data_IF_178150524692
#
_entry.id   IF_178150524692
#
_cell.length_a   1.000
_cell.length_b   1.000
_cell.length_c   1.000
_cell.angle_alpha   90.00
_cell.angle_beta   90.00
_cell.angle_gamma   90.00
#
_symmetry.space_group_name_H-M   'P 1'
#
loop_
_entity.id
_entity.type
_entity.pdbx_description
1 polymer ?
#
# COMPACT_ATOMS: atom_id res chain seq x y z
N UNK A 1 49.82 2.83 -3.81
CA UNK A 1 49.27 2.92 -2.89
C UNK A 1 47.88 3.34 -3.06
N UNK A 2 46.90 3.15 -2.59
CA UNK A 2 45.78 3.76 -2.64
C UNK A 2 44.74 3.72 -4.02
N UNK A 3 44.44 2.23 -4.19
CA UNK A 3 43.54 2.86 -5.01
C UNK A 3 41.93 2.38 -5.07
N UNK A 4 41.45 2.25 -3.44
CA UNK A 4 40.95 1.48 -2.56
C UNK A 4 39.31 2.63 -1.92
N UNK A 5 39.75 3.76 -1.78
CA UNK A 5 38.73 5.21 -1.12
C UNK A 5 37.75 5.39 -1.82
N UNK A 6 38.31 5.43 -3.24
CA UNK A 6 36.85 6.42 -3.76
C UNK A 6 35.77 5.70 -4.14
N UNK A 7 35.75 4.32 -4.12
CA UNK A 7 34.21 3.62 -3.97
C UNK A 7 33.41 4.03 -2.52
N UNK A 8 34.76 3.95 -1.45
CA UNK A 8 33.72 4.34 -0.29
C UNK A 8 33.15 5.74 -0.31
N UNK A 9 33.29 6.86 -0.53
CA UNK A 9 33.53 8.17 -0.56
C UNK A 9 32.20 8.60 -1.64
N UNK A 10 32.41 7.98 -2.62
CA UNK A 10 30.96 8.24 -3.63
C UNK A 10 29.93 7.44 -2.75
N UNK A 11 29.94 6.32 -1.91
CA UNK A 11 28.64 5.97 -1.11
C UNK A 11 27.78 6.71 -0.03
N UNK A 12 29.28 7.26 0.50
CA UNK A 12 28.85 8.36 1.67
C UNK A 12 28.55 9.51 1.27
N UNK A 13 28.99 10.01 0.07
CA UNK A 13 28.32 11.20 -0.61
C UNK A 13 26.82 11.19 -1.37
N UNK A 14 26.82 9.70 -1.97
CA UNK A 14 25.31 9.42 -2.39
C UNK A 14 23.91 8.98 -0.69
N UNK A 15 24.76 9.09 0.42
CA UNK A 15 24.15 8.87 2.17
C UNK A 15 23.96 10.32 2.23
N UNK A 16 24.66 10.82 1.88
CA UNK A 16 24.05 13.07 2.10
C UNK A 16 23.57 13.65 0.87
N UNK A 17 23.53 13.13 -0.18
CA UNK A 17 22.80 14.02 -1.17
C UNK A 17 22.61 12.47 -2.31
N UNK A 18 21.37 11.80 -1.51
CA UNK A 18 20.30 11.14 -2.58
C UNK A 18 19.41 11.71 -3.16
N UNK A 19 19.74 11.83 -4.83
CA UNK A 19 19.13 13.15 -5.33
C UNK A 19 17.39 12.56 -5.46
N UNK A 20 16.02 13.18 -5.21
CA UNK A 20 14.95 12.60 -5.77
C UNK A 20 14.51 11.64 -6.90
N UNK A 21 14.10 10.98 -6.77
CA UNK A 21 14.13 9.52 -8.37
C UNK A 21 13.31 10.46 -9.22
N UNK A 22 13.96 10.65 -10.08
CA UNK A 22 13.41 11.56 -11.90
C UNK A 22 12.80 10.49 -12.51
N UNK A 23 11.57 10.26 -13.34
CA UNK A 23 11.29 9.73 -14.66
C UNK A 23 12.21 9.75 -15.33
N UNK A 24 12.63 9.10 -16.57
CA UNK A 24 12.97 9.72 -17.53
C UNK A 24 12.99 9.72 -18.54
N UNK A 25 12.42 11.12 -19.01
CA UNK A 25 11.34 11.27 -20.45
C UNK A 25 11.07 10.74 -21.53
N UNK A 26 12.77 11.08 -22.11
CA UNK A 26 13.13 11.11 -23.75
C UNK A 26 12.46 9.48 -24.51
N UNK A 27 11.73 8.53 -23.58
CA UNK A 27 11.29 7.43 -24.01
C UNK A 27 9.74 7.05 -23.99
N UNK A 28 9.33 7.98 -23.00
CA UNK A 28 7.61 8.06 -22.43
C UNK A 28 7.55 6.74 -22.07
N UNK A 29 8.38 5.59 -21.35
CA UNK A 29 8.39 4.41 -20.94
C UNK A 29 7.18 3.95 -19.73
N UNK A 30 6.20 3.29 -20.15
CA UNK A 30 5.08 2.78 -18.96
C UNK A 30 5.38 2.90 -17.66
N UNK A 31 5.44 3.73 -16.85
CA UNK A 31 5.16 2.84 -15.12
C UNK A 31 4.45 2.89 -15.05
N UNK A 32 4.69 1.28 -14.30
CA UNK A 32 3.72 0.51 -13.52
C UNK A 32 3.54 0.77 -11.76
N UNK A 33 2.60 1.02 -11.18
CA UNK A 33 1.90 0.65 -10.17
C UNK A 33 1.10 -0.48 -10.12
N UNK A 34 1.14 -1.56 -9.26
CA UNK A 34 -0.19 -2.33 -8.75
C UNK A 34 -1.07 -3.02 -9.67
N UNK A 35 -0.02 -3.53 -11.12
CA UNK A 35 -1.19 -4.01 -12.44
C UNK A 35 -1.50 -2.51 -13.22
N UNK A 36 -1.24 -1.29 -12.95
CA UNK A 36 -1.78 -0.13 -13.81
C UNK A 36 -0.37 0.12 -14.46
N UNK A 37 -0.45 0.59 -15.32
CA UNK A 37 0.59 1.68 -16.50
C UNK A 37 0.38 2.77 -16.68
N UNK A 38 1.15 3.97 -16.49
CA UNK A 38 0.98 5.19 -16.70
C UNK A 38 2.12 5.70 -17.66
N UNK A 39 1.17 6.56 -18.85
CA UNK A 39 2.11 6.80 -19.86
C UNK A 39 2.71 8.76 -19.24
N UNK A 40 3.34 9.45 -19.73
CA UNK A 40 2.97 10.87 -19.79
C UNK A 40 1.45 11.39 -20.12
N UNK A 41 0.71 10.86 -21.26
CA UNK A 41 -0.47 11.13 -21.70
C UNK A 41 -1.62 10.91 -21.00
N UNK A 42 -1.08 10.02 -19.60
CA UNK A 42 -2.44 9.23 -19.10
C UNK A 42 -3.00 10.11 -17.74
N UNK A 43 -3.92 10.79 -18.70
CA UNK A 43 -5.16 11.62 -17.69
C UNK A 43 -6.10 10.79 -16.57
N UNK A 44 -5.85 11.49 -15.33
CA UNK A 44 -6.39 11.33 -13.82
C UNK A 44 -7.60 10.61 -14.10
N UNK A 45 -8.52 10.86 -15.40
CA UNK A 45 -10.05 10.20 -15.02
C UNK A 45 -10.36 8.87 -16.10
N UNK A 46 -9.34 9.02 -16.87
CA UNK A 46 -9.20 7.49 -17.84
C UNK A 46 -8.28 6.65 -18.07
N UNK A 47 -8.07 5.57 -17.50
CA UNK A 47 -6.96 4.45 -17.04
C UNK A 47 -7.96 3.34 -18.54
N UNK A 48 -7.52 3.29 -19.45
CA UNK A 48 -8.11 2.18 -20.53
C UNK A 48 -7.60 0.79 -20.04
N UNK A 49 -8.48 -0.21 -19.52
CA UNK A 49 -8.09 -1.30 -20.14
C UNK A 49 -7.70 -1.84 -21.48
N UNK A 50 -6.51 -1.94 -21.50
CA UNK A 50 -6.16 -2.49 -22.87
C UNK A 50 -6.75 -4.23 -23.08
N UNK A 51 -7.73 -4.18 -23.09
CA UNK A 51 -8.26 -5.32 -24.11
C UNK A 51 -8.49 -4.97 -25.55
N UNK A 52 -8.25 -5.67 -26.62
CA UNK A 52 -8.03 -5.67 -27.68
C UNK A 52 -9.84 -6.17 -28.01
N UNK A 53 -10.80 -5.14 -29.27
CA UNK A 53 -11.82 -6.00 -29.61
C UNK A 53 -11.88 -5.14 -30.81
N UNK A 54 -12.75 -6.04 -31.76
CA UNK A 54 -12.62 -5.71 -33.50
C UNK A 54 -13.99 -4.96 -33.61
N UNK A 55 -13.58 -4.53 -34.35
CA UNK A 55 -15.51 -3.87 -35.66
C UNK A 55 -16.23 -4.76 -35.95
N UNK A 56 -17.35 -4.43 -35.79
CA UNK A 56 -18.71 -3.27 -35.80
C UNK A 56 -20.19 -3.67 -36.26
N UNK A 57 -20.69 -3.29 -36.56
CA UNK A 57 -21.34 -2.00 -36.34
C UNK A 57 -22.46 -1.70 -35.37
N UNK A 58 -23.29 -0.93 -35.37
CA UNK A 58 -24.85 0.01 -35.11
C UNK A 58 -25.73 -0.35 -35.94
N UNK A 59 -27.09 -0.33 -35.56
CA UNK A 59 -27.79 1.26 -36.12
C UNK A 59 -28.40 1.48 -35.20
N UNK A 60 -29.01 2.88 -35.99
CA UNK A 60 -29.20 4.29 -35.09
C UNK A 60 -30.70 4.16 -35.08
N UNK A 61 -31.70 4.82 -34.44
CA UNK A 61 -32.73 6.02 -34.62
C UNK A 61 -32.60 7.39 -33.71
N UNK A 62 -33.51 8.15 -34.52
CA UNK A 62 -33.19 9.55 -34.15
C UNK A 62 -34.86 9.91 -33.81
N UNK A 63 -35.17 10.65 -32.78
CA UNK A 63 -36.18 11.58 -32.64
C UNK A 63 -36.10 12.52 -31.25
N UNK A 64 -36.13 13.87 -31.22
CA UNK A 64 -36.07 15.11 -31.26
C UNK A 64 -37.00 15.96 -31.01
N UNK A 65 -37.20 17.31 -30.31
CA UNK A 65 -37.88 18.69 -29.94
C UNK A 65 -38.14 18.41 -28.62
N UNK A 66 -37.28 19.85 -28.05
CA UNK A 66 -37.28 21.05 -27.40
C UNK A 66 -38.90 21.56 -26.92
N UNK A 67 -38.98 21.83 -25.87
CA UNK A 67 -40.03 23.66 -25.29
C UNK A 67 -39.56 24.23 -24.43
N UNK A 68 -39.08 25.82 -24.85
CA UNK A 68 -39.36 26.43 -23.96
C UNK A 68 -40.44 26.90 -22.62
N UNK A 69 -39.87 27.91 -21.47
CA UNK A 69 -41.07 28.80 -20.70
C UNK A 69 -40.38 28.78 -19.43
N UNK A 70 -39.63 29.81 -18.59
CA UNK A 70 -39.86 31.49 -18.30
C UNK A 70 -41.03 31.36 -16.76
N UNK A 71 -41.22 32.35 -15.99
CA UNK A 71 -40.91 33.25 -16.17
C UNK A 71 -40.62 34.33 -14.86
N UNK A 72 -39.83 35.30 -14.59
CA UNK A 72 -40.15 36.36 -13.64
C UNK A 72 -40.09 35.92 -12.20
N UNK A 73 -39.26 36.64 -11.30
CA UNK A 73 -39.35 38.07 -10.19
C UNK A 73 -39.89 37.94 -8.41
N UNK A 74 -39.37 38.56 -7.68
CA UNK A 74 -38.60 39.29 -7.14
C UNK A 74 -37.56 39.77 -5.55
N UNK A 75 -36.71 40.01 -5.32
CA UNK A 75 -36.29 41.14 -4.09
C UNK A 75 -37.25 41.19 -2.89
N UNK A 76 -36.06 41.62 -1.77
CA UNK A 76 -35.16 41.80 -1.57
C UNK A 76 -34.69 42.60 -0.05
N UNK A 77 -34.26 42.31 1.16
CA UNK A 77 -34.39 42.78 2.25
C UNK A 77 -32.66 43.50 2.69
N UNK A 78 -32.33 44.22 2.93
CA UNK A 78 -30.46 44.78 3.63
C UNK A 78 -31.13 44.87 5.05
N UNK A 79 -29.40 44.44 5.58
CA UNK A 79 -28.79 45.37 6.53
C UNK A 79 -27.29 44.75 6.85
N UNK A 80 -26.50 45.14 7.18
CA UNK A 80 -25.39 45.11 6.42
C UNK A 80 -23.72 44.67 8.25
N UNK A 81 -22.71 45.55 8.34
CA UNK A 81 -21.47 44.29 7.70
C UNK A 81 -20.30 44.27 9.50
N UNK A 82 -20.00 43.04 9.20
CA UNK A 82 -18.39 43.73 9.38
C UNK A 82 -18.09 42.03 10.17
N UNK A 83 -17.23 41.09 9.35
CA UNK A 83 -15.76 40.25 9.47
C UNK A 83 -15.33 39.69 8.74
N UNK A 84 -14.21 40.24 8.49
CA UNK A 84 -13.08 39.98 7.54
C UNK A 84 -12.63 38.77 7.76
N UNK A 85 -13.01 37.63 7.04
CA UNK A 85 -12.34 36.25 7.09
C UNK A 85 -11.92 36.05 5.76
N UNK A 86 -10.69 36.08 5.78
CA UNK A 86 -9.78 35.92 3.79
C UNK A 86 -9.96 34.63 3.28
N UNK A 87 -11.48 34.86 2.87
CA UNK A 87 -11.95 33.72 1.66
C UNK A 87 -10.85 34.00 0.66
N UNK A 88 -9.94 33.59 -0.16
CA UNK A 88 -8.83 33.42 -1.24
C UNK A 88 -8.84 32.04 -0.79
N UNK A 89 -8.84 30.95 -1.52
CA UNK A 89 -9.53 31.20 -3.21
C UNK A 89 -10.11 29.37 -3.00
N UNK A 90 -11.49 29.11 -3.11
CA UNK A 90 -12.11 28.15 -3.66
C UNK A 90 -12.28 27.77 -4.99
N UNK A 91 -11.98 28.71 -6.43
CA UNK A 91 -11.57 28.68 -7.70
C UNK A 91 -10.28 28.59 -8.22
N UNK A 92 -9.46 28.36 -7.54
CA UNK A 92 -7.81 27.64 -7.66
C UNK A 92 -7.68 26.10 -7.59
N UNK A 93 -8.72 25.40 -6.57
CA UNK A 93 -8.86 24.15 -6.60
C UNK A 93 -9.34 23.14 -7.75
N UNK A 94 -9.81 23.88 -8.57
CA UNK A 94 -10.13 23.63 -9.61
C UNK A 94 -9.42 23.56 -10.84
N UNK A 95 -8.41 24.34 -11.45
CA UNK A 95 -7.34 25.01 -11.96
C UNK A 95 -6.52 23.93 -12.27
N UNK A 96 -6.19 23.64 -10.61
CA UNK A 96 -4.64 22.92 -9.73
C UNK A 96 -4.75 21.95 -10.70
N UNK A 97 -5.88 21.24 -10.64
CA UNK A 97 -6.25 19.48 -11.02
C UNK A 97 -4.95 19.06 -12.39
N UNK A 98 -4.88 20.58 -13.14
CA UNK A 98 -4.59 20.23 -14.79
C UNK A 98 -2.79 20.15 -14.75
N UNK A 99 -2.56 21.08 -13.74
CA UNK A 99 -1.10 21.08 -13.47
C UNK A 99 -0.07 20.13 -12.84
N UNK A 100 0.22 19.04 -13.67
CA UNK A 100 1.42 18.20 -13.04
C UNK A 100 2.62 19.35 -12.99
N UNK A 101 3.00 19.37 -12.38
CA UNK A 101 4.29 20.67 -11.68
C UNK A 101 5.89 20.28 -12.50
N UNK A 102 6.01 21.15 -13.04
CA UNK A 102 7.91 20.78 -13.50
C UNK A 102 8.43 20.65 -12.53
N UNK A 103 8.04 20.48 -11.28
CA UNK A 103 9.23 19.86 -10.32
C UNK A 103 8.38 18.65 -9.75
N UNK A 104 7.92 17.93 -10.76
CA UNK A 104 7.21 16.84 -10.10
C UNK A 104 8.13 15.24 -10.58
N UNK A 105 9.46 15.68 -11.07
CA UNK A 105 10.21 14.70 -11.51
C UNK A 105 10.10 14.11 -12.67
N UNK A 106 9.17 15.03 -13.71
CA UNK A 106 8.39 14.45 -14.56
C UNK A 106 7.73 13.43 -14.76
N UNK A 107 7.14 12.85 -13.48
CA UNK A 107 6.43 11.29 -13.07
C UNK A 107 4.99 11.94 -13.59
N UNK A 108 4.05 11.20 -14.34
CA UNK A 108 2.77 11.14 -14.91
C UNK A 108 1.84 11.68 -13.89
N UNK A 109 0.87 12.49 -13.76
CA UNK A 109 -0.12 12.41 -12.48
C UNK A 109 -0.59 11.60 -12.50
N UNK A 110 -1.90 11.18 -12.84
CA UNK A 110 -2.22 9.63 -12.59
C UNK A 110 -1.07 8.70 -11.91
N UNK A 111 -0.15 8.49 -11.89
CA UNK A 111 0.46 7.32 -11.24
C UNK A 111 1.10 8.15 -9.92
N UNK A 112 1.36 9.13 -10.04
CA UNK A 112 1.44 10.01 -8.69
C UNK A 112 0.42 10.16 -8.10
N UNK A 113 -0.99 10.17 -8.68
CA UNK A 113 -2.77 10.38 -7.70
C UNK A 113 -2.67 8.96 -7.09
N UNK A 114 -1.92 7.66 -7.70
CA UNK A 114 -2.24 6.42 -7.13
C UNK A 114 -1.23 5.81 -6.38
N UNK A 115 -0.22 6.52 -6.48
CA UNK A 115 1.02 6.28 -5.75
C UNK A 115 1.21 6.59 -4.51
N UNK A 116 0.58 8.29 -4.16
CA UNK A 116 0.39 8.46 -2.63
C UNK A 116 -1.31 8.32 -2.20
N UNK A 117 -2.32 7.86 -3.05
CA UNK A 117 -3.47 6.82 -2.37
C UNK A 117 -3.08 5.26 -2.20
N UNK A 118 -2.17 5.00 -1.89
CA UNK A 118 -1.55 3.61 -1.69
C UNK A 118 -1.42 3.82 0.11
N UNK A 119 -2.01 2.61 0.69
CA UNK A 119 -1.97 2.87 1.81
C UNK A 119 -0.60 2.57 2.68
N UNK A 120 0.32 3.21 2.98
CA UNK A 120 1.65 3.47 3.81
C UNK A 120 1.76 3.25 5.47
N UNK A 121 2.54 2.38 5.64
CA UNK A 121 2.72 2.16 7.57
C UNK A 121 3.97 2.19 7.55
N UNK A 122 4.26 3.03 8.33
CA UNK A 122 5.61 3.35 9.19
C UNK A 122 6.50 3.10 10.38
N UNK A 123 6.78 3.34 10.72
CA UNK A 123 7.51 3.19 12.39
C UNK A 123 6.76 4.10 12.95
N UNK A 124 6.29 3.52 14.38
CA UNK A 124 6.03 4.63 15.10
C UNK A 124 6.33 4.21 16.52
N UNK A 125 5.65 5.33 17.80
CA UNK A 125 6.23 5.60 18.70
C UNK A 125 4.90 5.76 19.88
N UNK A 126 5.29 6.21 21.37
CA UNK A 126 3.63 5.80 21.90
C UNK A 126 2.89 5.23 22.04
N UNK A 127 3.05 4.07 21.21
CA UNK A 127 1.76 3.15 21.46
C UNK A 127 1.98 2.36 22.79
N UNK A 128 0.70 2.12 22.54
CA UNK A 128 0.30 1.01 24.34
C UNK A 128 1.42 0.00 24.13
N UNK A 129 2.30 0.04 25.58
CA UNK A 129 3.10 -1.33 25.48
C UNK A 129 3.25 -2.31 25.32
N UNK A 130 3.99 -3.25 24.05
CA UNK A 130 3.88 -4.34 23.79
C UNK A 130 4.61 -5.10 24.96
N UNK A 131 4.10 -6.32 25.64
CA UNK A 131 4.85 -6.99 26.61
C UNK A 131 6.30 -7.55 25.96
N UNK A 132 6.94 -8.03 26.34
CA UNK A 132 8.02 -8.61 26.64
C UNK A 132 7.80 -10.20 26.89
N UNK A 133 8.43 -10.94 25.72
CA UNK A 133 8.45 -12.60 26.24
C UNK A 133 9.31 -12.92 27.20
N UNK A 134 8.81 -14.24 28.26
CA UNK A 134 8.97 -14.18 29.58
C UNK A 134 10.10 -16.13 28.80
N UNK A 135 10.03 -16.08 27.73
CA UNK A 135 10.49 -16.80 27.18
C UNK A 135 12.35 -16.48 27.05
N UNK A 136 13.78 -17.56 27.38
CA UNK A 136 15.05 -17.08 27.53
C UNK A 136 15.74 -16.53 25.97
N UNK A 137 15.11 -17.48 25.67
CA UNK A 137 15.38 -17.39 23.92
C UNK A 137 14.94 -15.79 23.10
N UNK A 138 13.89 -15.28 23.64
CA UNK A 138 13.50 -13.88 23.53
C UNK A 138 14.30 -12.90 23.27
N UNK A 139 15.23 -12.82 24.30
CA UNK A 139 16.38 -12.28 24.72
C UNK A 139 17.27 -12.47 23.49
N UNK A 140 18.00 -13.27 23.47
CA UNK A 140 19.01 -14.20 22.14
C UNK A 140 18.60 -13.18 20.89
N UNK A 141 17.22 -13.72 20.30
CA UNK A 141 16.40 -13.67 19.08
C UNK A 141 16.46 -12.11 18.70
N UNK A 142 16.82 -11.37 19.51
CA UNK A 142 17.07 -9.88 19.63
C UNK A 142 18.33 -9.17 18.94
N UNK A 143 18.20 -8.10 17.86
CA UNK A 143 19.68 -7.74 17.23
C UNK A 143 20.36 -6.54 18.23
N UNK A 144 21.60 -6.91 17.86
CA UNK A 144 22.44 -6.11 18.93
C UNK A 144 22.04 -4.58 19.32
N UNK A 145 21.62 -4.28 18.57
CA UNK A 145 21.07 -2.46 18.82
C UNK A 145 19.83 -2.89 19.53
N UNK A 146 18.70 -3.80 19.36
CA UNK A 146 17.50 -3.81 20.09
C UNK A 146 18.07 -4.34 21.42
N UNK A 147 18.99 -4.79 21.77
CA UNK A 147 19.35 -5.33 23.35
C UNK A 147 19.92 -4.43 23.59
N UNK A 148 21.11 -3.21 23.16
CA UNK A 148 21.73 -2.20 23.85
C UNK A 148 20.28 -1.23 24.41
N UNK A 149 19.54 -0.76 23.35
CA UNK A 149 18.06 -0.12 23.29
C UNK A 149 17.44 -0.79 24.82
N UNK A 150 17.06 -2.15 24.43
CA UNK A 150 15.84 -2.99 25.43
C UNK A 150 17.13 -2.93 27.14
N UNK A 151 18.14 -2.65 27.08
CA UNK A 151 18.61 -2.57 28.30
C UNK A 151 18.81 -0.94 29.10
N UNK A 152 19.06 -0.15 27.81
CA UNK A 152 19.66 0.97 28.58
C UNK A 152 17.64 1.89 28.61
N UNK A 153 17.05 1.64 27.62
CA UNK A 153 15.42 2.22 27.87
C UNK A 153 14.58 2.08 28.69
N UNK A 154 13.92 0.81 27.92
CA UNK A 154 12.91 0.36 27.70
C UNK A 154 12.33 -1.68 28.33
N UNK A 155 12.53 -1.00 29.92
CA UNK A 155 12.32 -2.29 30.96
C UNK A 155 10.98 -3.04 30.71
N UNK A 156 9.92 -2.38 30.47
CA UNK A 156 9.22 -2.39 30.80
C UNK A 156 7.88 -3.25 29.66
N UNK A 157 8.71 -3.21 28.52
CA UNK A 157 7.85 -3.63 27.08
C UNK A 157 7.96 -2.70 26.19
N UNK A 158 7.61 -3.03 24.79
CA UNK A 158 8.15 -2.15 23.60
C UNK A 158 6.92 -1.10 23.09
N UNK A 159 7.32 0.48 23.39
CA UNK A 159 6.25 1.17 23.17
C UNK A 159 6.59 1.87 21.39
N UNK A 160 7.56 1.18 20.83
CA UNK A 160 8.38 1.60 19.66
C UNK A 160 8.28 0.74 19.09
N UNK A 161 8.19 0.64 17.44
CA UNK A 161 8.78 -0.48 16.71
C UNK A 161 10.11 -0.32 15.53
N UNK A 162 10.66 0.92 15.87
CA UNK A 162 11.88 1.83 15.42
C UNK A 162 12.42 0.17 15.63
N UNK A 163 13.40 0.25 13.88
CA UNK A 163 14.33 -1.26 14.44
C UNK A 163 14.01 -2.32 14.41
N UNK A 164 12.75 -2.94 14.30
CA UNK A 164 12.82 -4.12 14.44
C UNK A 164 11.46 -4.38 13.72
N UNK A 165 10.13 -3.67 13.31
CA UNK A 165 9.09 -3.72 12.93
C UNK A 165 8.73 -3.57 11.37
N UNK A 166 10.10 -3.08 10.59
CA UNK A 166 9.73 -2.86 9.01
C UNK A 166 8.95 -3.30 8.30
N UNK A 167 9.19 -5.02 8.83
CA UNK A 167 8.14 -6.09 8.07
C UNK A 167 7.04 -6.42 8.49
N UNK A 168 6.56 -6.01 9.58
CA UNK A 168 5.47 -5.47 10.27
C UNK A 168 5.01 -4.66 9.15
N UNK A 169 5.32 -3.64 9.49
CA UNK A 169 4.93 -2.07 8.66
C UNK A 169 4.67 -2.43 6.88
N UNK A 170 5.49 -3.23 6.24
CA UNK A 170 5.49 -3.70 4.99
C UNK A 170 4.45 -4.54 5.10
N UNK A 171 3.89 -5.61 6.04
CA UNK A 171 3.34 -6.45 5.67
C UNK A 171 1.67 -5.87 5.96
N UNK A 172 1.96 -4.86 7.48
CA UNK A 172 0.33 -4.22 6.96
C UNK A 172 0.25 -3.15 5.85
N UNK A 173 1.09 -2.33 5.19
CA UNK A 173 1.03 -1.75 3.96
C UNK A 173 0.36 -2.70 2.65
N UNK A 174 0.59 -4.01 3.06
CA UNK A 174 0.44 -5.10 1.68
C UNK A 174 -1.13 -5.25 1.83
N UNK A 175 -1.29 -5.63 3.07
CA UNK A 175 -2.42 -5.78 3.74
C UNK A 175 -3.84 -4.78 3.01
N UNK A 176 -3.65 -3.59 3.53
CA UNK A 176 -4.47 -2.68 3.96
C UNK A 176 -4.25 -1.86 2.42
N UNK A 177 -3.59 -2.31 1.58
CA UNK A 177 -3.63 -1.57 0.10
C UNK A 177 -4.51 -3.01 -0.88
N UNK A 178 -4.46 -4.66 -0.19
CA UNK A 178 -5.59 -5.45 -0.76
C UNK A 178 -6.79 -5.56 -0.26
N UNK A 179 -7.20 -4.95 0.90
CA UNK A 179 -8.25 -4.46 1.58
C UNK A 179 -8.82 -3.49 0.38
N UNK A 180 -8.35 -2.36 0.28
CA UNK A 180 -8.37 -0.72 -0.29
C UNK A 180 -9.04 -1.77 -1.81
N UNK A 181 -8.57 -2.62 -2.06
CA UNK A 181 -8.56 -3.26 -3.57
C UNK A 181 -10.21 -3.28 -3.82
N UNK A 182 -10.29 -4.20 -2.60
CA UNK A 182 -12.04 -5.14 -2.74
C UNK A 182 -12.80 -4.07 -1.93
N UNK A 183 -12.49 -3.05 -0.93
CA UNK A 183 -13.93 -2.30 -0.44
C UNK A 183 -13.64 -0.98 -1.24
N UNK A 184 -12.85 -0.24 -1.51
CA UNK A 184 -12.62 1.01 -2.62
C UNK A 184 -12.78 1.13 -3.87
N UNK A 185 -12.13 -0.32 -4.44
CA UNK A 185 -11.69 -0.58 -5.98
C UNK A 185 -10.11 -0.20 -6.32
N UNK A 186 -9.76 -0.90 -7.19
CA UNK A 186 -8.53 -0.15 -7.79
C UNK A 186 -8.37 1.01 -8.26
N UNK A 187 -9.38 1.73 -8.68
CA UNK A 187 -9.45 3.35 -9.32
C UNK A 187 -9.23 4.34 -7.85
N UNK A 188 -9.89 3.62 -6.81
CA UNK A 188 -9.96 4.91 -5.62
C UNK A 188 -8.75 5.59 -5.76
N UNK A 189 -9.07 7.28 -5.55
CA UNK A 189 -8.18 8.14 -5.04
C UNK A 189 -8.28 8.58 -3.66
N UNK A 190 -7.43 9.23 -3.06
CA UNK A 190 -7.58 10.37 -1.62
C UNK A 190 -8.80 11.24 -2.01
N UNK A 191 -9.87 11.26 -0.89
CA UNK A 191 -11.24 11.93 -0.94
C UNK A 191 -11.99 11.21 -1.48
N UNK A 192 -12.02 10.25 -2.61
CA UNK A 192 -13.76 9.42 -3.33
C UNK A 192 -14.07 9.36 -2.44
N UNK A 193 -13.74 8.83 -1.16
CA UNK A 193 -14.40 8.02 0.33
C UNK A 193 -14.02 8.43 1.22
N UNK A 194 -13.74 9.19 2.13
CA UNK A 194 -13.25 9.35 3.15
C UNK A 194 -13.70 8.36 4.02
N UNK A 195 -14.64 8.26 4.49
CA UNK A 195 -15.57 7.41 5.61
C UNK A 195 -15.03 6.19 5.41
N UNK A 196 -14.88 5.48 4.40
CA UNK A 196 -14.74 3.75 4.06
C UNK A 196 -12.61 4.08 3.93
N UNK A 197 -11.92 5.49 3.65
CA UNK A 197 -10.76 5.70 3.82
C UNK A 197 -10.59 5.29 5.63
N UNK A 198 -11.16 6.29 6.23
CA UNK A 198 -10.56 6.31 7.81
C UNK A 198 -11.52 4.78 8.11
N UNK A 199 -12.56 4.36 7.78
CA UNK A 199 -12.91 2.85 8.36
C UNK A 199 -12.10 1.94 8.21
N UNK A 200 -11.10 1.66 6.67
CA UNK A 200 -10.03 0.95 6.63
C UNK A 200 -8.73 1.24 7.41
N UNK A 201 -8.47 2.48 7.37
CA UNK A 201 -7.01 3.09 8.29
C UNK A 201 -7.37 2.62 9.86
N UNK A 202 -8.51 2.92 10.28
CA UNK A 202 -8.57 2.08 11.92
C UNK A 202 -8.35 0.73 12.08
N UNK A 203 -8.48 -0.18 11.27
CA UNK A 203 -8.06 -1.70 11.15
C UNK A 203 -7.14 -2.05 11.83
N UNK A 204 -5.72 -0.93 11.37
CA UNK A 204 -4.32 -0.53 11.50
C UNK A 204 -3.61 0.13 12.64
N UNK A 205 -4.53 1.16 12.90
CA UNK A 205 -4.50 1.47 14.47
C UNK A 205 -3.09 1.09 15.33
N UNK A 206 -2.25 1.48 16.16
CA UNK A 206 -1.91 0.90 17.07
C UNK A 206 -2.27 0.75 18.42
N UNK A 207 -2.88 0.42 18.46
CA UNK A 207 -4.53 -0.36 19.80
C UNK A 207 -4.26 -1.73 19.75
N UNK A 208 -4.47 -2.40 20.52
CA UNK A 208 -4.60 -3.75 21.15
C UNK A 208 -5.89 -3.98 20.14
N UNK A 209 -7.13 -2.86 20.66
CA UNK A 209 -8.44 -3.40 19.91
C UNK A 209 -8.41 -3.28 18.83
N UNK A 210 -7.77 -2.70 17.72
CA UNK A 210 -7.35 -2.29 16.23
C UNK A 210 -7.40 -4.09 15.56
N UNK A 211 -7.79 -4.51 15.00
CA UNK A 211 -7.62 -6.19 14.40
C UNK A 211 -6.28 -6.53 13.70
N UNK A 212 -5.83 -5.74 13.24
CA UNK A 212 -4.17 -5.48 12.16
C UNK A 212 -3.63 -4.62 12.97
N UNK A 213 -3.51 -3.98 14.01
CA UNK A 213 -2.21 -3.45 14.84
C UNK A 213 -1.51 -3.93 14.88
N UNK A 214 0.04 -3.34 15.24
CA UNK A 214 1.45 -4.29 15.75
C UNK A 214 0.97 -4.96 16.73
N UNK A 215 0.31 -4.69 18.07
CA UNK A 215 0.40 -5.33 18.78
C UNK A 215 -0.37 -7.20 18.56
N UNK A 216 -1.54 -6.83 17.30
CA UNK A 216 -1.84 -8.08 16.73
C UNK A 216 -1.34 -9.17 16.11
N UNK A 217 -0.43 -8.23 15.28
CA UNK A 217 0.60 -8.98 14.41
C UNK A 217 1.54 -9.51 15.15
N UNK A 218 2.59 -9.36 16.49
CA UNK A 218 3.28 -9.40 17.79
C UNK A 218 2.58 -10.64 18.09
N UNK A 219 1.40 -10.69 18.47
CA UNK A 219 0.66 -11.45 19.07
C UNK A 219 0.25 -12.57 18.56
N UNK A 220 -0.01 -12.59 17.30
CA UNK A 220 -0.15 -13.87 16.26
C UNK A 220 1.24 -14.11 15.64
N UNK A 221 2.27 -13.50 15.69
CA UNK A 221 3.32 -14.13 14.69
C UNK A 221 4.26 -14.79 16.14
N UNK A 222 3.91 -14.56 17.60
CA UNK A 222 4.60 -15.63 18.62
C UNK A 222 3.37 -16.90 18.67
N UNK A 223 2.17 -17.19 18.34
CA UNK A 223 1.55 -18.36 17.69
C UNK A 223 1.94 -19.06 16.76
N UNK A 224 1.82 -18.35 15.70
CA UNK A 224 1.74 -18.90 14.10
C UNK A 224 3.05 -18.91 13.74
N UNK A 225 4.65 -18.21 14.39
CA UNK A 225 5.57 -18.33 14.19
C UNK A 225 6.86 -18.16 14.98
N UNK A 226 6.75 -18.93 16.13
CA UNK A 226 7.29 -18.79 17.04
C UNK A 226 8.59 -17.23 17.52
N UNK A 227 7.59 -16.39 17.10
CA UNK A 227 8.29 -14.82 16.71
C UNK A 227 8.34 -13.88 18.37
N UNK A 228 9.16 -13.86 18.59
CA UNK A 228 9.14 -12.89 20.05
C UNK A 228 8.97 -11.70 19.79
N UNK A 229 8.58 -10.64 20.44
CA UNK A 229 8.07 -9.14 20.32
C UNK A 229 9.68 -8.39 20.32
N UNK A 230 9.71 -7.83 19.13
CA UNK A 230 11.13 -6.90 19.13
C UNK A 230 11.96 -7.89 18.34
N UNK A 231 11.65 -8.90 17.96
CA UNK A 231 12.42 -9.68 16.51
C UNK A 231 12.17 -9.31 15.57
N UNK A 232 12.64 -9.40 14.45
CA UNK A 232 12.94 -9.14 12.96
C UNK A 232 12.11 -10.13 12.33
N UNK A 233 10.88 -10.27 11.67
CA UNK A 233 10.14 -11.11 11.19
C UNK A 233 10.91 -10.85 9.82
N UNK A 234 10.90 -12.20 9.33
CA UNK A 234 11.23 -12.28 7.53
C UNK A 234 9.58 -12.07 6.81
N UNK A 235 9.74 -12.02 5.46
CA UNK A 235 8.28 -11.78 4.60
C UNK A 235 7.85 -13.41 5.31
N UNK A 236 8.11 -14.54 5.06
CA UNK A 236 7.40 -15.70 5.09
C UNK A 236 6.79 -16.03 6.87
N UNK A 237 7.40 -15.57 7.83
CA UNK A 237 6.74 -15.02 9.32
C UNK A 237 5.67 -14.24 8.95
N UNK A 238 6.05 -12.96 8.28
CA UNK A 238 5.11 -11.95 8.18
C UNK A 238 3.60 -12.30 7.77
N UNK A 239 3.98 -13.68 6.38
CA UNK A 239 3.15 -14.27 5.93
C UNK A 239 2.08 -15.31 5.89
N UNK A 240 2.88 -15.86 7.07
CA UNK A 240 1.82 -16.75 7.96
C UNK A 240 1.28 -16.25 9.33
N UNK A 241 1.80 -15.32 10.05
CA UNK A 241 0.99 -13.87 10.29
C UNK A 241 0.21 -13.52 9.71
N UNK A 242 -0.33 -13.10 8.46
CA UNK A 242 -1.12 -12.30 8.17
C UNK A 242 -2.09 -13.50 7.51
N UNK A 243 -2.19 -14.31 7.12
CA UNK A 243 -2.79 -15.77 7.07
C UNK A 243 -3.59 -15.97 8.07
N UNK A 244 -2.90 -16.31 10.13
CA UNK A 244 -3.12 -16.34 10.40
C UNK A 244 -4.36 -15.40 11.45
N UNK A 245 -4.01 -14.33 11.16
CA UNK A 245 -5.10 -13.37 11.61
C UNK A 245 -6.11 -12.88 11.09
N UNK A 246 -6.00 -12.88 9.57
CA UNK A 246 -7.02 -12.57 9.04
C UNK A 246 -7.99 -13.71 8.68
N UNK A 247 -7.69 -14.76 8.87
CA UNK A 247 -8.76 -15.78 8.22
C UNK A 247 -9.12 -16.39 9.98
N UNK A 248 -8.51 -15.93 11.13
CA UNK A 248 -8.85 -16.17 12.78
C UNK A 248 -10.21 -15.15 12.43
N UNK A 249 -10.57 -14.41 11.70
CA UNK A 249 -11.68 -12.98 11.95
C UNK A 249 -12.84 -13.03 11.08
N UNK A 250 -12.90 -14.17 10.41
CA UNK A 250 -14.48 -14.69 9.58
C UNK A 250 -14.95 -13.18 8.50
N UNK A 251 -13.50 -12.58 7.98
CA UNK A 251 -14.03 -11.50 7.35
C UNK A 251 -14.10 -11.90 6.08
N UNK A 252 -14.65 -10.89 4.84
CA UNK A 252 -14.83 -11.23 3.74
C UNK A 252 -13.30 -11.95 2.53
N UNK A 253 -12.39 -11.23 3.18
CA UNK A 253 -11.26 -11.52 2.68
C UNK A 253 -10.35 -12.95 3.56
N UNK A 254 -9.87 -13.58 2.29
CA UNK A 254 -9.32 -14.96 2.85
C UNK A 254 -8.12 -14.40 2.71
N UNK A 255 -7.13 -15.57 3.28
CA UNK A 255 -5.73 -15.18 3.16
C UNK A 255 -4.86 -17.11 2.41
N UNK A 256 -4.16 -16.88 1.84
CA UNK A 256 -3.38 -18.06 1.22
C UNK A 256 -2.06 -17.62 1.15
N UNK A 257 -1.14 -18.52 1.81
CA UNK A 257 0.23 -18.01 2.34
C UNK A 257 1.11 -19.68 1.64
N UNK A 258 1.71 -20.18 0.39
CA UNK A 258 3.07 -20.75 0.24
C UNK A 258 3.49 -21.40 1.01
N UNK A 259 3.64 -20.64 2.32
CA UNK A 259 5.24 -20.43 3.56
C UNK A 259 6.39 -19.97 2.74
N UNK A 260 7.43 -21.46 2.56
CA UNK A 260 8.67 -20.67 2.25
C UNK A 260 8.92 -21.32 0.75
N UNK A 261 8.16 -22.10 -0.06
CA UNK A 261 8.13 -22.46 -1.30
C UNK A 261 7.03 -21.48 -2.47
N UNK A 262 7.45 -21.00 -3.84
CA UNK A 262 6.68 -20.60 -4.52
C UNK A 262 5.41 -21.33 -5.14
N UNK A 263 5.39 -22.25 -4.88
CA UNK A 263 4.25 -23.23 -5.16
C UNK A 263 3.36 -22.91 -4.98
N UNK A 264 1.89 -22.80 -5.70
CA UNK A 264 0.76 -22.56 -5.17
C UNK A 264 0.12 -23.62 -5.41
N UNK A 265 -1.03 -24.32 -4.45
CA UNK A 265 -1.43 -25.49 -4.73
C UNK A 265 -3.25 -25.02 -5.16
N UNK A 266 -4.07 -25.36 -6.02
CA UNK A 266 -5.29 -25.16 -6.28
C UNK A 266 -5.87 -25.71 -5.37
N UNK A 267 -6.07 -26.97 -5.18
CA UNK A 267 -7.05 -27.50 -4.22
C UNK A 267 -6.94 -27.12 -3.06
N UNK A 268 -5.55 -26.95 -2.09
CA UNK A 268 -5.68 -25.38 -1.18
C UNK A 268 -5.94 -24.34 -1.31
N UNK A 269 -5.58 -23.58 -1.92
CA UNK A 269 -6.51 -22.33 -2.61
C UNK A 269 -7.81 -22.15 -2.45
N UNK A 270 -8.25 -23.61 -3.02
CA UNK A 270 -9.77 -23.23 -3.08
C UNK A 270 -10.21 -23.88 -2.14
N UNK A 271 -9.92 -25.08 -1.02
CA UNK A 271 -10.39 -25.11 0.36
C UNK A 271 -10.40 -23.65 1.09
N UNK A 272 -9.45 -22.51 0.85
CA UNK A 272 -9.61 -21.78 1.83
C UNK A 272 -10.88 -20.63 1.24
N UNK A 273 -10.27 -20.30 -0.51
CA UNK A 273 -11.41 -19.32 -1.50
C UNK A 273 -13.02 -19.75 -1.38
N UNK A 274 -13.13 -21.08 -0.79
CA UNK A 274 -14.40 -21.44 -1.49
C UNK A 274 -14.77 -23.39 -0.52
N UNK A 275 -14.56 -22.78 0.34
CA UNK A 275 -14.58 -24.22 1.77
C UNK A 275 -16.16 -24.90 1.29
N UNK A 276 -17.04 -23.70 0.82
CA UNK A 276 -18.50 -24.71 1.10
C UNK A 276 -19.09 -24.89 -0.29
N UNK A 277 -18.40 -25.19 -1.37
CA UNK A 277 -18.28 -25.62 -2.72
C UNK A 277 -18.71 -24.19 -3.66
N UNK A 278 -19.54 -23.20 -3.13
CA UNK A 278 -21.07 -22.30 -3.52
C UNK A 278 -19.79 -21.12 -3.84
N UNK A 279 -19.75 -20.24 -3.15
CA UNK A 279 -19.46 -18.70 -2.97
C UNK A 279 -17.70 -18.93 -2.99
N UNK A 280 -17.29 -18.33 -3.82
CA UNK A 280 -16.06 -17.78 -3.87
C UNK A 280 -15.44 -16.09 -2.88
N UNK A 281 -14.84 -16.66 -2.13
CA UNK A 281 -14.28 -15.35 -1.31
C UNK A 281 -13.17 -15.01 -2.24
N UNK A 282 -13.17 -13.35 -1.74
CA UNK A 282 -11.74 -12.94 -2.69
C UNK A 282 -10.65 -13.24 -1.46
N UNK A 283 -9.59 -13.33 -1.97
CA UNK A 283 -8.23 -14.15 -1.47
C UNK A 283 -6.76 -13.87 -1.85
N UNK A 284 -6.53 -13.16 -0.95
CA UNK A 284 -4.95 -12.28 -0.83
C UNK A 284 -3.80 -13.89 -1.09
N UNK A 285 -3.58 -14.21 -2.04
CA UNK A 285 -2.62 -15.14 -2.10
C UNK A 285 -0.82 -14.73 -2.06
N UNK A 286 -0.16 -14.95 -0.83
CA UNK A 286 1.00 -14.91 -0.39
C UNK A 286 2.35 -15.56 -0.63
N UNK A 287 2.78 -15.67 -2.31
CA UNK A 287 4.06 -16.52 -2.31
C UNK A 287 5.60 -15.61 -1.87
N UNK A 288 5.95 -16.77 -0.84
CA UNK A 288 7.18 -16.85 -0.44
C UNK A 288 8.10 -17.48 -1.60
N UNK A 289 9.08 -16.52 -1.52
CA UNK A 289 10.12 -16.83 -2.31
C UNK A 289 11.80 -16.45 -2.29
N UNK A 290 12.87 -17.63 -2.91
CA UNK A 290 13.91 -16.88 -2.45
C UNK A 290 14.66 -16.62 -3.61
N UNK A 291 14.65 -15.77 -4.61
CA UNK A 291 15.14 -15.10 -6.07
C UNK A 291 16.99 -15.62 -6.16
N UNK A 292 17.59 -15.59 -5.00
CA UNK A 292 18.94 -15.77 -5.20
C UNK A 292 19.59 -15.91 -3.74
N UNK A 293 21.13 -15.53 -3.95
CA UNK A 293 21.69 -16.06 -3.23
C UNK A 293 21.93 -14.52 -1.90
N UNK A 294 22.66 -13.79 -2.96
CA UNK A 294 22.80 -11.98 -2.09
C UNK A 294 22.15 -11.15 -3.07
N UNK A 295 21.55 -11.53 -4.61
CA UNK A 295 20.71 -10.33 -5.37
C UNK A 295 20.22 -11.35 -6.23
N UNK A 296 19.26 -10.84 -6.35
CA UNK A 296 18.08 -11.40 -7.62
C UNK A 296 18.78 -12.07 -8.62
N UNK A 297 18.66 -13.22 -9.18
CA UNK A 297 19.23 -13.62 -10.07
C UNK A 297 18.32 -13.30 -11.70
N UNK A 298 19.44 -12.17 -12.45
CA UNK A 298 18.81 -12.26 -13.91
C UNK A 298 17.56 -12.64 -14.50
N UNK A 299 17.34 -14.07 -14.43
CA UNK A 299 16.65 -14.93 -14.93
C UNK A 299 14.87 -14.76 -14.36
N UNK A 300 14.83 -14.39 -13.30
CA UNK A 300 13.82 -13.66 -12.82
C UNK A 300 13.24 -12.17 -12.57
N UNK A 301 14.33 -11.69 -13.52
CA UNK A 301 13.32 -10.10 -13.44
C UNK A 301 12.22 -9.70 -14.79
N UNK A 302 12.06 -10.38 -15.63
CA UNK A 302 10.87 -10.80 -16.22
C UNK A 302 10.05 -11.07 -15.38
N UNK A 303 9.97 -12.36 -14.94
CA UNK A 303 8.77 -12.60 -13.91
C UNK A 303 8.45 -11.59 -12.60
N UNK A 304 9.75 -11.24 -12.08
CA UNK A 304 9.34 -9.88 -11.28
C UNK A 304 8.12 -8.94 -11.89
N UNK A 305 8.90 -8.15 -12.95
CA UNK A 305 7.91 -7.43 -14.30
C UNK A 305 6.68 -8.17 -13.94
N UNK A 306 6.07 -8.79 -14.76
CA UNK A 306 5.09 -9.07 -15.25
C UNK A 306 4.17 -9.59 -13.94
N UNK A 307 4.56 -10.03 -12.65
CA UNK A 307 3.67 -10.40 -11.34
C UNK A 307 3.82 -8.78 -11.10
N UNK A 308 4.09 -7.55 -10.92
CA UNK A 308 3.84 -6.10 -10.49
C UNK A 308 2.89 -5.41 -11.83
N UNK A 309 2.91 -6.57 -12.71
CA UNK A 309 1.78 -5.79 -14.19
C UNK A 309 0.48 -6.35 -14.14
N UNK A 310 0.56 -7.71 -13.60
CA UNK A 310 -1.20 -7.87 -13.41
C UNK A 310 -1.81 -7.30 -12.56
N UNK A 311 -3.12 -7.37 -13.10
CA UNK A 311 -4.51 -6.61 -12.54
C UNK A 311 -4.73 -7.07 -11.00
N UNK A 312 -4.29 -8.09 -10.75
CA UNK A 312 -4.30 -8.84 -9.39
C UNK A 312 -3.02 -8.32 -8.54
N UNK A 313 -2.12 -7.69 -8.70
CA UNK A 313 -0.83 -6.92 -8.09
C UNK A 313 -1.15 -6.36 -7.32
N UNK A 314 -0.32 -6.99 -5.87
CA UNK A 314 -0.76 -6.04 -4.39
C UNK A 314 0.82 -5.54 -3.93
N UNK A 315 1.66 -6.01 -4.72
CA UNK A 315 3.04 -5.43 -4.50
C UNK A 315 4.08 -6.81 -3.94
N UNK A 316 5.46 -6.38 -3.78
CA UNK A 316 6.22 -7.50 -2.69
C UNK A 316 6.73 -6.56 -1.28
N UNK A 317 7.03 -7.19 -0.98
CA UNK A 317 7.36 -7.33 0.34
C UNK A 317 8.75 -7.81 0.74
N UNK A 318 9.83 -7.61 1.23
CA UNK A 318 11.28 -8.57 0.63
C UNK A 318 12.32 -7.74 2.05
#
# INVERSE_FOLDING_TARGET
MAAVEIGRYRRIVQMFWDPEPTNDHPNDVPVWCLGRSYTLGTNSGKVKDARGSATSPSPTVTEDQAKESSVLHAQSHDTPPDSVSSSFSSSLAYEERNHCSLNDGGWPCAFLDDFESRFWMTYRAEFMSIARSDDPRASSALSLSMRIKSQLVDQNGFTSDSGWGCMIRSGQSLLANAMSMIDLGRDWRRGDSPEKERSLLSLFADDPRAPYSIHQFVQHGAVACGKYPGEWFGPSATARCIQALVNARKQVLRVYSTGDGPDVYEDDLLKIAKPEGSQFHPTLILVGTRLGIDKITPVYWEALIAALQMPQSVGIAG
#
